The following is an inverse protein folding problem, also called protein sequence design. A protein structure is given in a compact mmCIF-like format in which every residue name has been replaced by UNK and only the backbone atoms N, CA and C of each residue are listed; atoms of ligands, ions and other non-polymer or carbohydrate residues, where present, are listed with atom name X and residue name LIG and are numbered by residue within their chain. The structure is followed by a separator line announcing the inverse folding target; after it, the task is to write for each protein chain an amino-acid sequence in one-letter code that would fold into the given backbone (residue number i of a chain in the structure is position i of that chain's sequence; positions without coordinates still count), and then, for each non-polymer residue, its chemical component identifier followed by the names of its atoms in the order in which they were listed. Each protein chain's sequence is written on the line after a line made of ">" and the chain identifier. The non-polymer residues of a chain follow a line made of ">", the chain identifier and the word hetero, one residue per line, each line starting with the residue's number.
data_IF_355332534901
#
_entry.id   IF_355332534901
#
_cell.length_a   1.000
_cell.length_b   1.000
_cell.length_c   1.000
_cell.angle_alpha   90.00
_cell.angle_beta   90.00
_cell.angle_gamma   90.00
#
_symmetry.space_group_name_H-M   'P 1'
#
loop_
_entity.id
_entity.type
_entity.pdbx_description
1 polymer ?
#
# COMPACT_ATOMS: atom_id res chain seq x y z
N UNK A 1 5.65 -3.54 20.94
CA UNK A 1 4.29 -3.50 21.49
C UNK A 1 3.63 -1.95 21.66
N UNK A 2 4.46 -1.69 23.19
CA UNK A 2 3.95 0.10 23.12
C UNK A 2 3.70 0.95 21.80
N UNK A 3 4.49 0.85 20.97
CA UNK A 3 4.56 1.43 19.67
C UNK A 3 3.40 1.31 18.71
N UNK A 4 3.41 0.04 18.84
CA UNK A 4 2.19 -0.88 17.99
C UNK A 4 0.87 0.03 18.30
N UNK A 5 0.36 -0.39 19.90
CA UNK A 5 -0.65 0.51 20.46
C UNK A 5 -0.96 1.69 20.16
N UNK A 6 0.23 2.50 20.17
CA UNK A 6 0.21 4.05 19.91
C UNK A 6 -0.71 4.48 18.99
N UNK A 7 0.16 3.83 17.65
CA UNK A 7 -0.21 4.23 16.75
C UNK A 7 -1.77 3.54 16.34
N UNK A 8 -1.83 2.55 17.16
CA UNK A 8 -3.49 2.23 16.92
C UNK A 8 -4.48 3.27 17.50
N UNK A 9 -3.78 3.93 18.37
CA UNK A 9 -4.35 5.20 19.55
C UNK A 9 -4.20 6.60 18.46
N UNK A 10 -4.07 6.45 17.33
CA UNK A 10 -3.87 7.91 16.31
C UNK A 10 -2.53 8.47 16.73
N UNK A 11 -1.85 7.79 17.80
CA UNK A 11 -0.21 8.35 17.45
C UNK A 11 0.72 8.89 16.30
N UNK A 12 0.95 9.70 16.08
CA UNK A 12 2.33 9.76 14.77
C UNK A 12 3.22 10.63 15.22
N UNK A 13 3.70 10.29 16.62
CA UNK A 13 5.44 10.42 16.75
C UNK A 13 5.92 9.74 18.06
N UNK A 14 6.93 9.84 18.53
CA UNK A 14 7.27 9.30 19.64
C UNK A 14 7.09 10.09 20.98
N UNK A 15 6.80 11.52 20.84
CA UNK A 15 5.69 12.13 22.30
C UNK A 15 4.68 10.88 22.39
N UNK A 16 3.68 10.87 21.47
CA UNK A 16 2.14 10.32 21.07
C UNK A 16 2.88 8.79 22.18
N UNK A 17 3.89 8.39 21.65
CA UNK A 17 4.25 6.95 22.15
C UNK A 17 4.45 7.30 23.88
N UNK A 18 5.03 8.07 23.83
CA UNK A 18 5.77 8.42 25.48
C UNK A 18 4.29 8.77 26.42
N UNK A 19 3.50 10.10 25.72
CA UNK A 19 2.49 10.10 26.61
C UNK A 19 1.09 8.94 26.77
N UNK A 20 1.07 7.90 25.59
CA UNK A 20 0.02 7.12 25.96
C UNK A 20 1.02 5.99 27.11
N UNK A 21 2.44 5.70 26.85
CA UNK A 21 2.95 4.80 27.70
C UNK A 21 2.60 5.31 28.96
N UNK A 22 3.29 6.61 29.52
CA UNK A 22 2.97 7.00 30.90
C UNK A 22 1.62 6.75 31.48
N UNK A 23 0.20 7.81 30.34
CA UNK A 23 -0.90 7.81 31.04
C UNK A 23 -1.77 6.40 30.99
N UNK A 24 -1.11 5.30 30.53
CA UNK A 24 -1.92 4.63 30.15
C UNK A 24 -0.96 3.07 30.41
N UNK A 25 0.10 3.08 30.67
CA UNK A 25 0.93 2.16 30.89
C UNK A 25 0.46 0.65 31.70
N UNK A 26 -0.23 1.17 32.94
CA UNK A 26 -0.67 0.54 33.68
C UNK A 26 -1.91 -0.61 33.40
N UNK A 27 -2.48 0.02 32.27
CA UNK A 27 -3.95 -0.61 31.78
C UNK A 27 -3.43 -1.76 30.86
N UNK A 28 -2.31 -1.35 30.11
CA UNK A 28 -1.67 -2.47 29.39
C UNK A 28 -0.49 -3.77 30.03
N UNK A 29 0.06 -3.53 31.43
CA UNK A 29 0.79 -4.23 31.99
C UNK A 29 0.75 -5.47 32.02
N UNK A 30 -0.68 -6.32 31.72
CA UNK A 30 -1.03 -7.61 31.50
C UNK A 30 -0.72 -8.00 30.38
N UNK A 31 -0.38 -7.16 29.15
CA UNK A 31 -0.09 -7.45 27.91
C UNK A 31 1.56 -6.70 27.62
N UNK A 32 1.96 -6.35 28.41
CA UNK A 32 3.12 -5.64 27.85
C UNK A 32 4.03 -5.68 29.48
N UNK A 33 5.32 -6.29 29.35
CA UNK A 33 6.19 -6.79 30.19
C UNK A 33 7.45 -5.23 30.20
N UNK A 34 6.69 -4.11 31.25
CA UNK A 34 7.86 -3.30 31.48
C UNK A 34 8.25 -3.40 32.59
N UNK A 35 9.30 -3.90 33.11
CA UNK A 35 9.54 -4.67 34.22
C UNK A 35 10.56 -2.69 34.25
N UNK A 36 10.96 -2.08 34.27
CA UNK A 36 11.79 -0.88 34.40
C UNK A 36 10.74 0.51 33.89
N UNK A 37 9.55 -0.21 33.71
CA UNK A 37 8.79 1.45 33.86
C UNK A 37 8.33 1.90 32.37
N UNK A 38 7.92 3.03 32.13
CA UNK A 38 7.91 3.58 30.83
C UNK A 38 9.01 4.06 29.87
N UNK A 39 9.66 4.09 29.39
CA UNK A 39 11.07 3.85 28.11
C UNK A 39 10.42 5.54 28.47
N UNK A 40 11.70 6.25 28.04
CA UNK A 40 11.46 7.48 27.61
C UNK A 40 11.39 7.66 25.80
N UNK A 41 10.80 8.93 25.65
CA UNK A 41 10.63 9.38 24.19
C UNK A 41 11.93 8.95 23.65
N UNK A 42 13.24 9.41 24.01
CA UNK A 42 14.35 8.77 23.16
C UNK A 42 14.99 7.74 23.10
N UNK A 43 14.63 6.96 24.24
CA UNK A 43 14.44 5.35 24.43
C UNK A 43 14.00 4.92 23.38
N UNK A 44 12.02 5.45 22.57
CA UNK A 44 11.58 4.89 21.94
C UNK A 44 12.46 5.56 20.14
N UNK A 45 12.42 6.66 20.33
CA UNK A 45 13.13 6.63 19.24
C UNK A 45 14.29 5.65 18.34
N UNK A 46 15.29 5.70 19.64
CA UNK A 46 16.46 4.86 19.19
C UNK A 46 16.29 3.38 19.29
N UNK A 47 14.77 2.82 19.64
CA UNK A 47 14.49 1.20 19.13
C UNK A 47 13.97 1.65 18.05
N UNK A 48 13.10 2.28 17.62
CA UNK A 48 12.69 2.07 16.67
C UNK A 48 13.39 2.78 15.41
N UNK A 49 14.54 3.56 15.58
CA UNK A 49 15.44 3.49 14.43
C UNK A 49 16.68 2.63 14.09
N UNK A 50 16.26 1.42 15.34
CA UNK A 50 17.60 -0.12 15.50
C UNK A 50 16.47 -0.98 14.62
N UNK A 51 15.38 -0.42 14.35
CA UNK A 51 14.26 -2.03 14.22
C UNK A 51 14.53 -2.04 12.57
N UNK A 52 14.92 -3.20 12.12
CA UNK A 52 14.74 -3.75 10.57
C UNK A 52 13.46 -3.48 10.16
N UNK A 53 13.04 -3.09 9.19
CA UNK A 53 11.72 -2.72 8.24
C UNK A 53 11.53 -3.60 7.30
N UNK A 54 12.41 -4.74 6.99
CA UNK A 54 11.99 -6.31 6.66
C UNK A 54 11.78 -7.05 7.61
N UNK A 55 11.87 -6.85 8.58
CA UNK A 55 11.60 -7.45 9.89
C UNK A 55 9.78 -7.43 10.79
N UNK A 56 9.87 -6.07 10.67
CA UNK A 56 8.21 -5.53 10.69
C UNK A 56 7.38 -6.44 9.80
N UNK A 57 7.65 -6.17 8.36
CA UNK A 57 7.28 -6.62 7.25
C UNK A 57 6.90 -7.82 6.93
N UNK A 58 7.75 -8.52 7.59
CA UNK A 58 7.55 -9.98 7.58
C UNK A 58 6.63 -10.38 8.68
N UNK A 59 6.47 -9.70 9.78
CA UNK A 59 5.93 -10.14 11.05
C UNK A 59 4.04 -9.36 10.53
N UNK A 60 4.64 -8.67 9.95
CA UNK A 60 2.53 -7.86 9.30
C UNK A 60 2.21 -9.16 8.38
N UNK A 61 2.94 -9.64 7.53
CA UNK A 61 2.86 -10.41 6.35
C UNK A 61 2.45 -11.76 6.93
N UNK A 62 3.15 -11.97 8.21
CA UNK A 62 2.54 -13.27 8.72
C UNK A 62 1.29 -13.12 9.40
N UNK A 63 1.34 -12.08 10.14
CA UNK A 63 -0.17 -11.97 10.78
C UNK A 63 -1.22 -11.71 9.72
N UNK A 64 -1.13 -10.73 8.68
CA UNK A 64 -2.17 -10.59 8.00
C UNK A 64 -2.81 -12.39 6.88
N UNK A 65 -1.82 -12.88 6.58
CA UNK A 65 -2.18 -14.28 6.44
C UNK A 65 -2.59 -15.42 7.32
N UNK A 66 -2.98 -15.02 8.52
CA UNK A 66 -3.60 -15.26 8.86
C UNK A 66 -5.29 -14.78 9.27
N UNK A 67 -5.45 -14.05 9.00
CA UNK A 67 -6.22 -13.04 8.58
C UNK A 67 -7.39 -13.57 7.52
N UNK A 68 -6.27 -12.91 6.36
CA UNK A 68 -6.81 -13.41 4.98
C UNK A 68 -5.76 -14.79 4.34
N UNK A 69 -6.70 -16.13 4.22
CA UNK A 69 -6.23 -17.24 4.22
C UNK A 69 -6.24 -17.25 2.69
N UNK A 70 -7.23 -17.01 1.77
CA UNK A 70 -7.28 -17.06 0.49
C UNK A 70 -7.54 -16.00 0.27
N UNK A 71 -6.82 -15.57 -1.21
CA UNK A 71 -7.20 -14.02 -1.77
C UNK A 71 -8.02 -14.20 -3.18
N UNK A 72 -8.44 -15.56 -3.27
CA UNK A 72 -9.65 -15.45 -4.37
C UNK A 72 -11.04 -14.99 -4.11
N UNK A 73 -11.49 -14.34 -5.76
CA UNK A 73 -12.66 -13.77 -5.76
C UNK A 73 -11.90 -12.34 -4.85
N UNK A 74 -10.76 -11.90 -3.86
CA UNK A 74 -11.12 -10.26 -3.65
C UNK A 74 -10.16 -9.24 -4.40
N UNK A 75 -10.38 -8.33 -4.23
CA UNK A 75 -9.81 -6.82 -5.26
C UNK A 75 -8.68 -6.61 -4.88
N UNK A 76 -7.30 -6.71 -4.72
CA UNK A 76 -6.18 -6.10 -4.37
C UNK A 76 -5.84 -4.54 -5.29
N UNK A 77 -6.04 -3.25 -4.31
CA UNK A 77 -5.39 -2.89 -5.16
C UNK A 77 -3.74 -2.26 -4.78
N UNK A 78 -2.70 -2.34 -5.70
CA UNK A 78 -1.84 -1.53 -6.03
C UNK A 78 -1.48 -0.25 -6.10
N UNK A 79 -0.89 0.55 -4.97
CA UNK A 79 -0.79 1.82 -4.89
C UNK A 79 0.86 2.26 -4.76
N UNK A 80 1.28 3.26 -5.31
CA UNK A 80 2.50 4.24 -4.91
C UNK A 80 2.26 5.31 -3.63
N UNK A 81 3.25 5.61 -2.92
CA UNK A 81 2.79 6.59 -1.57
C UNK A 81 3.84 7.41 -1.29
N UNK A 82 4.20 8.38 -1.59
CA UNK A 82 5.48 9.03 -0.81
C UNK A 82 5.08 9.18 0.57
N UNK A 83 6.27 8.78 1.14
CA UNK A 83 6.27 9.09 2.75
C UNK A 83 6.48 10.15 2.84
N UNK A 84 6.02 11.08 3.36
CA UNK A 84 5.99 12.67 4.32
C UNK A 84 7.10 12.50 5.07
N UNK A 85 7.97 13.67 5.16
CA UNK A 85 9.22 13.55 6.07
C UNK A 85 10.37 12.70 6.59
N UNK A 86 10.13 11.84 5.59
CA UNK A 86 11.20 10.96 5.62
C UNK A 86 12.65 11.53 5.05
N UNK A 87 12.06 12.92 4.83
CA UNK A 87 13.47 13.79 4.36
C UNK A 87 13.58 15.28 5.03
N UNK A 88 13.74 15.27 6.38
CA UNK A 88 13.32 16.33 7.29
C UNK A 88 14.43 17.50 6.88
N UNK A 89 15.65 17.28 6.70
CA UNK A 89 16.36 18.28 5.70
C UNK A 89 16.64 18.74 4.66
N UNK A 90 15.58 18.61 3.62
CA UNK A 90 15.77 18.51 2.30
C UNK A 90 16.83 17.96 1.55
N UNK A 91 17.87 16.84 1.55
CA UNK A 91 18.87 16.59 0.86
C UNK A 91 18.68 15.09 0.98
N UNK A 92 18.29 14.59 -0.42
CA UNK A 92 17.56 13.63 -0.69
C UNK A 92 16.72 13.04 -1.49
N UNK A 93 16.00 11.79 -1.86
CA UNK A 93 14.52 11.75 -2.16
C UNK A 93 13.70 11.40 -1.01
N UNK A 94 12.91 11.54 -1.14
CA UNK A 94 11.97 10.79 -0.03
C UNK A 94 11.52 9.90 -0.77
N UNK A 95 11.17 8.69 0.73
CA UNK A 95 11.00 7.39 0.32
C UNK A 95 9.21 7.11 -0.21
N UNK A 96 9.34 6.14 -0.67
CA UNK A 96 7.89 5.35 -1.61
C UNK A 96 7.82 4.30 -0.78
N UNK A 97 6.47 3.88 -0.86
CA UNK A 97 6.24 2.71 -0.53
C UNK A 97 5.04 2.41 -1.59
N UNK A 98 5.17 0.80 -2.45
CA UNK A 98 4.14 0.33 -2.80
C UNK A 98 3.51 -0.33 -1.79
N UNK A 99 2.31 -0.44 -1.62
CA UNK A 99 1.47 -1.28 -0.86
C UNK A 99 0.26 -1.82 -1.49
N UNK A 100 -0.06 -3.36 -1.47
CA UNK A 100 -0.81 -4.34 -2.06
C UNK A 100 -2.18 -4.35 -0.56
N UNK A 101 -3.46 -3.57 -1.26
CA UNK A 101 -4.45 -3.39 -0.35
C UNK A 101 -5.86 -4.41 -0.87
N UNK A 102 -5.80 -4.91 0.16
CA UNK A 102 -7.20 -5.39 0.28
C UNK A 102 -8.62 -5.19 0.21
N UNK A 103 -9.04 -5.23 -0.48
CA UNK A 103 -10.54 -3.84 -0.40
C UNK A 103 -11.79 -4.44 0.57
N UNK A 104 -11.91 -5.31 0.02
CA UNK A 104 -12.91 -5.96 0.85
C UNK A 104 -12.80 -6.08 2.87
N UNK A 105 -11.38 -6.90 2.64
CA UNK A 105 -11.04 -6.47 4.55
C UNK A 105 -10.15 -4.85 4.59
N UNK A 106 -10.22 -3.80 4.24
CA UNK A 106 -9.88 -3.04 4.77
C UNK A 106 -8.38 -3.20 5.35
N UNK A 107 -7.41 -3.76 4.37
CA UNK A 107 -6.00 -4.08 4.92
C UNK A 107 -5.18 -4.72 3.83
N UNK A 108 -3.77 -3.83 4.27
CA UNK A 108 -2.78 -4.17 3.50
C UNK A 108 -2.11 -5.19 4.02
N UNK A 109 -1.75 -6.35 2.71
CA UNK A 109 -1.17 -7.48 2.93
C UNK A 109 -0.05 -7.55 2.60
N UNK A 110 0.80 -6.71 2.16
CA UNK A 110 2.38 -6.60 1.43
C UNK A 110 2.33 -5.07 1.17
N UNK A 111 3.98 -4.84 1.65
CA UNK A 111 4.61 -3.32 1.16
C UNK A 111 5.92 -3.67 0.73
N UNK A 112 6.43 -3.19 0.01
CA UNK A 112 7.91 -3.16 -0.66
C UNK A 112 8.25 -1.54 -0.64
N UNK A 113 9.19 -1.56 0.00
CA UNK A 113 9.87 -0.11 -0.29
C UNK A 113 10.86 0.08 -1.65
N UNK A 114 10.58 1.70 -2.32
CA UNK A 114 10.73 2.08 -3.43
C UNK A 114 12.38 2.43 -3.59
N UNK A 115 13.60 1.84 -3.14
CA UNK A 115 15.12 2.31 -3.28
C UNK A 115 15.15 3.69 -3.85
N UNK A 116 15.81 4.46 -3.33
CA UNK A 116 16.27 5.99 -4.00
C UNK A 116 16.55 5.92 -6.14
N UNK A 117 17.32 4.67 -6.25
CA UNK A 117 17.99 4.43 -7.15
C UNK A 117 16.94 3.44 -8.37
N UNK A 118 15.39 2.83 -7.60
CA UNK A 118 14.39 2.28 -8.14
C UNK A 118 12.93 3.09 -8.76
N UNK A 119 12.57 2.78 -9.33
CA UNK A 119 11.24 3.15 -9.83
C UNK A 119 10.17 2.48 -9.24
N UNK A 120 9.03 2.87 -9.27
CA UNK A 120 7.79 1.84 -8.78
C UNK A 120 7.99 0.71 -9.78
N UNK A 121 7.91 0.87 -10.66
CA UNK A 121 7.33 0.05 -11.70
C UNK A 121 8.51 -1.22 -11.76
N UNK A 122 9.48 -1.19 -11.08
CA UNK A 122 10.75 -2.16 -10.83
C UNK A 122 10.39 -3.03 -9.36
N UNK A 123 9.50 -2.31 -8.76
CA UNK A 123 8.97 -3.29 -7.76
C UNK A 123 7.75 -3.71 -7.50
N UNK A 124 6.56 -3.59 -8.29
CA UNK A 124 5.83 -4.17 -8.33
C UNK A 124 5.88 -5.59 -9.06
N UNK A 125 7.14 -6.40 -9.90
CA UNK A 125 7.05 -7.37 -9.46
C UNK A 125 7.40 -8.06 -8.25
N UNK A 126 8.02 -7.29 -7.53
CA UNK A 126 8.80 -8.00 -6.30
C UNK A 126 7.59 -7.79 -5.21
N UNK A 127 6.66 -7.03 -5.27
CA UNK A 127 5.46 -6.35 -4.13
C UNK A 127 4.52 -8.02 -5.02
N UNK A 128 4.20 -7.98 -6.31
CA UNK A 128 3.46 -9.48 -6.53
C UNK A 128 3.67 -10.69 -6.19
N UNK A 129 5.58 -11.03 -6.66
CA UNK A 129 5.99 -12.02 -6.09
C UNK A 129 6.10 -12.86 -4.32
N UNK A 130 5.47 -12.05 -3.50
CA UNK A 130 5.21 -12.04 -1.86
C UNK A 130 3.14 -12.65 -2.27
N UNK A 131 2.73 -12.39 -2.85
CA UNK A 131 1.43 -12.13 -3.14
C UNK A 131 1.11 -14.03 -3.81
N UNK A 132 0.12 -14.75 -2.99
CA UNK A 132 -0.05 -16.18 -3.02
C UNK A 132 -1.85 -15.05 -4.19
N UNK A 133 -1.46 -14.85 -5.91
CA UNK A 133 -2.78 -14.25 -6.63
C UNK A 133 -3.74 -15.64 -7.18
N UNK A 134 -3.96 -16.53 -6.86
CA UNK A 134 -4.82 -17.43 -7.58
C UNK A 134 -6.48 -16.66 -7.31
N UNK A 135 -7.17 -16.79 -8.91
CA UNK A 135 -8.13 -15.82 -8.36
C UNK A 135 -8.45 -14.73 -8.09
N UNK A 136 -7.47 -13.87 -7.67
CA UNK A 136 -7.59 -12.28 -7.17
C UNK A 136 -7.44 -11.67 -8.25
N UNK A 137 -8.04 -10.46 -7.96
CA UNK A 137 -8.68 -9.02 -8.99
C UNK A 137 -7.27 -8.15 -8.30
N UNK A 138 -6.59 -8.45 -9.25
CA UNK A 138 -5.25 -6.98 -9.29
C UNK A 138 -5.49 -5.81 -10.10
N UNK A 139 -5.59 -4.87 -9.33
CA UNK A 139 -5.53 -3.45 -9.96
C UNK A 139 -4.36 -2.48 -9.10
N UNK A 140 -4.31 -1.49 -10.65
CA UNK A 140 -3.02 -0.44 -10.54
C UNK A 140 -3.76 0.71 -11.49
N UNK A 141 -3.01 1.72 -11.04
CA UNK A 141 -2.66 3.24 -11.76
C UNK A 141 -2.44 2.77 -13.52
N UNK A 142 -1.93 3.50 -14.00
CA UNK A 142 -1.27 3.41 -15.50
C UNK A 142 0.35 3.50 -15.38
N UNK A 143 1.06 3.59 -14.44
CA UNK A 143 2.53 3.29 -14.21
C UNK A 143 2.38 1.64 -14.30
N UNK A 144 1.44 0.98 -13.65
CA UNK A 144 1.49 -0.37 -13.58
C UNK A 144 1.66 -0.94 -14.61
N UNK A 145 0.38 -0.32 -16.06
CA UNK A 145 0.48 -0.64 -16.98
C UNK A 145 1.36 -1.47 -17.85
N UNK A 146 1.92 -2.44 -17.58
CA UNK A 146 3.58 -3.25 -18.39
C UNK A 146 3.02 -4.30 -18.57
N UNK A 147 3.95 -4.98 -19.68
CA UNK A 147 3.74 -6.36 -19.98
C UNK A 147 4.03 -7.19 -19.03
N UNK A 148 5.40 -7.12 -18.65
CA UNK A 148 6.17 -7.99 -17.37
C UNK A 148 4.88 -8.33 -16.31
N UNK A 149 4.41 -6.79 -15.63
CA UNK A 149 3.49 -7.34 -14.49
C UNK A 149 2.04 -7.67 -15.23
N UNK A 150 1.90 -7.58 -16.43
CA UNK A 150 0.21 -8.29 -16.51
C UNK A 150 0.70 -9.86 -16.76
N UNK A 151 2.18 -9.94 -17.31
CA UNK A 151 2.30 -11.89 -17.77
C UNK A 151 2.80 -12.24 -15.95
N UNK A 152 2.66 -11.50 -15.05
CA UNK A 152 3.33 -12.27 -13.70
C UNK A 152 1.74 -12.90 -13.42
N UNK A 153 0.89 -11.64 -13.20
CA UNK A 153 -0.18 -11.94 -12.61
C UNK A 153 -1.13 -12.95 -13.06
N UNK A 154 -1.09 -12.92 -14.95
CA UNK A 154 -1.82 -14.27 -15.65
C UNK A 154 -0.82 -15.57 -15.47
N UNK A 155 0.64 -15.24 -15.07
CA UNK A 155 1.49 -16.50 -14.67
C UNK A 155 0.69 -16.99 -13.17
N UNK A 156 0.41 -16.54 -11.89
CA UNK A 156 0.34 -16.48 -10.40
C UNK A 156 -1.04 -16.74 -10.61
N UNK A 157 -2.07 -16.77 -12.06
CA UNK A 157 -3.25 -16.91 -11.86
C UNK A 157 -4.36 -16.20 -11.30
N UNK A 158 -3.93 -15.07 -11.31
CA UNK A 158 -4.83 -13.90 -11.21
C UNK A 158 -5.29 -13.25 -12.34
N UNK A 159 -6.27 -12.17 -11.95
CA UNK A 159 -6.86 -11.33 -12.71
C UNK A 159 -6.34 -9.98 -12.61
N UNK A 160 -6.19 -9.12 -13.50
CA UNK A 160 -5.81 -7.38 -13.49
C UNK A 160 -6.65 -6.72 -14.23
N UNK A 161 -6.72 -5.66 -13.61
CA UNK A 161 -7.22 -4.49 -14.33
C UNK A 161 -6.09 -3.65 -14.24
N UNK A 162 -5.80 -2.85 -15.15
CA UNK A 162 -4.68 -1.60 -15.48
C UNK A 162 -5.26 -0.41 -15.91
N UNK A 163 -4.85 0.77 -15.57
CA UNK A 163 -5.32 1.76 -16.17
C UNK A 163 -4.75 1.86 -17.37
N UNK A 164 -5.58 2.74 -18.45
CA UNK A 164 -4.60 3.01 -19.30
C UNK A 164 -4.40 4.36 -19.81
N UNK A 165 -3.43 5.12 -20.46
CA UNK A 165 -3.43 6.04 -20.17
C UNK A 165 -2.34 6.58 -21.50
N UNK A 166 -1.88 7.98 -21.88
CA UNK A 166 -1.20 8.32 -23.00
C UNK A 166 0.40 7.46 -22.60
N UNK A 167 0.99 7.23 -21.78
CA UNK A 167 2.06 6.50 -21.14
C UNK A 167 2.47 4.90 -21.95
N UNK A 168 1.58 4.84 -22.05
CA UNK A 168 0.93 3.64 -22.99
C UNK A 168 0.46 3.90 -24.77
N UNK A 169 1.18 4.90 -25.38
CA UNK A 169 0.42 5.49 -26.45
C UNK A 169 -0.19 4.84 -27.49
N UNK A 170 -0.08 3.23 -28.32
CA UNK A 170 -0.11 3.23 -28.97
C UNK A 170 -1.13 1.91 -28.13
N UNK A 171 -0.53 1.58 -27.26
CA UNK A 171 -2.29 0.40 -26.82
C UNK A 171 -3.71 1.63 -26.64
N UNK A 172 -2.90 2.87 -26.16
CA UNK A 172 -4.26 4.00 -25.64
C UNK A 172 -4.84 4.19 -26.95
N UNK A 173 -4.31 4.33 -27.99
CA UNK A 173 -4.37 4.63 -29.55
C UNK A 173 -5.70 3.37 -30.17
N UNK A 174 -5.28 2.03 -29.75
CA UNK A 174 -6.08 1.22 -30.64
C UNK A 174 -7.19 0.76 -29.48
N UNK A 175 -7.51 0.65 -28.04
CA UNK A 175 -8.13 0.88 -27.67
C UNK A 175 -9.39 2.09 -27.62
N UNK A 176 -9.09 3.17 -27.86
CA UNK A 176 -9.61 4.16 -28.12
C UNK A 176 -10.31 3.88 -29.73
N UNK A 177 -9.95 3.32 -30.44
CA UNK A 177 -10.48 2.86 -31.84
C UNK A 177 -11.49 2.20 -31.60
N UNK A 178 -10.66 0.73 -30.81
CA UNK A 178 -12.35 -0.35 -30.86
C UNK A 178 -13.35 0.20 -30.08
N UNK A 179 -13.16 1.33 -28.91
CA UNK A 179 -14.46 1.70 -28.49
C UNK A 179 -15.13 2.47 -29.34
N UNK A 180 -14.28 3.35 -30.08
CA UNK A 180 -15.06 4.10 -31.46
C UNK A 180 -16.26 3.70 -32.06
N UNK A 181 -15.28 1.94 -32.94
CA UNK A 181 -15.76 1.74 -34.02
C UNK A 181 -16.70 0.47 -33.55
N UNK A 182 -16.65 0.26 -32.46
CA UNK A 182 -17.36 -1.16 -31.59
C UNK A 182 -19.23 -0.24 -31.52
N UNK A 183 -20.13 -1.21 -31.87
CA UNK A 183 -21.37 -0.73 -31.25
C UNK A 183 -21.53 -1.19 -29.71
N UNK A 184 -21.31 -0.15 -28.49
CA UNK A 184 -21.16 -0.18 -27.03
C UNK A 184 -22.63 -1.02 -26.60
N UNK A 185 -23.02 -1.96 -25.99
CA UNK A 185 -23.74 -2.48 -25.30
C UNK A 185 -24.68 -1.64 -24.14
N UNK A 186 -23.48 -1.41 -23.83
CA UNK A 186 -24.37 -0.34 -22.42
C UNK A 186 -22.95 1.24 -22.50
N UNK A 187 -23.77 1.99 -22.36
CA UNK A 187 -22.77 3.18 -22.03
C UNK A 187 -23.15 3.67 -20.24
N UNK A 188 -22.30 4.11 -19.70
CA UNK A 188 -22.42 4.73 -18.17
C UNK A 188 -22.09 5.82 -18.51
N UNK A 189 -22.75 6.89 -17.70
CA UNK A 189 -22.19 8.37 -18.08
C UNK A 189 -22.30 9.13 -16.52
N UNK A 190 -21.34 9.17 -15.91
CA UNK A 190 -20.92 9.88 -14.50
C UNK A 190 -20.60 11.40 -14.60
N UNK A 191 -21.66 12.20 -14.05
CA UNK A 191 -21.23 13.57 -13.97
C UNK A 191 -20.47 13.49 -12.77
N UNK A 192 -19.50 13.99 -11.68
CA UNK A 192 -18.84 14.16 -10.85
C UNK A 192 -18.67 15.89 -10.98
N UNK A 193 -19.46 17.05 -10.31
CA UNK A 193 -19.01 18.34 -9.71
C UNK A 193 -17.73 18.11 -8.45
N UNK A 194 -16.79 18.38 -8.61
CA UNK A 194 -15.98 18.74 -7.85
C UNK A 194 -15.76 20.26 -7.98
N UNK A 195 -15.00 21.14 -6.47
CA UNK A 195 -14.88 22.04 -6.28
C UNK A 195 -14.03 22.92 -7.97
N UNK A 196 -14.78 23.56 -8.21
CA UNK A 196 -14.59 24.48 -9.61
C UNK A 196 -14.53 23.11 -11.11
N UNK A 197 -14.64 22.47 -10.98
CA UNK A 197 -14.76 21.21 -11.94
C UNK A 197 -15.99 20.54 -12.21
N UNK A 198 -15.75 19.59 -13.17
CA UNK A 198 -17.12 19.14 -13.69
C UNK A 198 -16.16 18.29 -14.40
N UNK A 199 -16.08 16.62 -13.93
CA UNK A 199 -15.43 15.64 -14.63
C UNK A 199 -16.85 14.90 -15.23
N UNK A 200 -16.82 14.88 -16.89
CA UNK A 200 -17.70 13.21 -17.16
C UNK A 200 -16.78 12.63 -17.33
N UNK A 201 -17.32 11.28 -16.68
CA UNK A 201 -16.96 9.96 -17.36
C UNK A 201 -18.11 9.03 -17.93
N UNK A 202 -17.30 8.22 -18.81
CA UNK A 202 -17.89 7.50 -20.16
C UNK A 202 -17.78 6.24 -19.85
#
# INVERSE_FOLDING_TARGET
>A
MVALIAYLFIGEDYSDIYQLCRHRGEEFKPLLELPNGCPSEDTFERVMQAVHSDEISACLEVYTSQIIKDLSGLHIAIDGKKMRGTNPRGHGESSYILSAWVNEHSLSIAQEAVGEKSNEITCVPKLLDKLALEGAVVTMDAMGTQVEIAEQNVKKKGDFVLALKGNQRHLFEDATDAFSTRQLHKRHLEQVKGHERIDKRS
#
